data_IF_795573536502
#
_entry.id   IF_795573536502
#
_cell.length_a   1.000
_cell.length_b   1.000
_cell.length_c   1.000
_cell.angle_alpha   90.00
_cell.angle_beta   90.00
_cell.angle_gamma   90.00
#
_symmetry.space_group_name_H-M   'P 1'
#
loop_
_entity.id
_entity.type
_entity.pdbx_description
1 polymer ?
#
# COMPACT_ATOMS: atom_id res chain seq x y z
N UNK A 1 19.69 -25.56 -3.31
CA UNK A 1 19.17 -23.42 -3.14
C UNK A 1 20.78 -22.88 -3.86
N UNK A 2 20.78 -22.48 -4.62
CA UNK A 2 21.98 -21.95 -5.37
C UNK A 2 22.13 -20.21 -4.17
N UNK A 3 23.30 -20.55 -3.58
CA UNK A 3 23.65 -18.93 -2.75
C UNK A 3 24.92 -18.87 -3.78
N UNK A 4 25.01 -17.46 -4.61
CA UNK A 4 25.78 -17.19 -5.23
C UNK A 4 26.76 -15.79 -4.80
N UNK A 5 27.72 -15.73 -4.57
CA UNK A 5 29.30 -15.21 -4.25
C UNK A 5 29.98 -14.42 -5.50
N UNK A 6 30.30 -15.57 -6.89
CA UNK A 6 30.87 -15.47 -7.62
C UNK A 6 30.23 -14.26 -8.77
N UNK A 7 31.09 -12.81 -9.18
CA UNK A 7 30.37 -11.97 -9.44
C UNK A 7 29.85 -12.24 -11.27
N UNK A 8 31.07 -13.25 -11.68
CA UNK A 8 30.30 -13.80 -12.77
C UNK A 8 29.43 -14.42 -12.66
N UNK A 9 28.85 -15.49 -11.72
CA UNK A 9 27.80 -16.06 -11.40
C UNK A 9 26.79 -15.43 -11.32
N UNK A 10 27.17 -14.54 -10.40
CA UNK A 10 25.23 -13.26 -10.46
C UNK A 10 25.70 -12.62 -11.55
N UNK A 11 26.28 -11.85 -12.04
CA UNK A 11 26.65 -11.54 -13.71
C UNK A 11 24.97 -12.41 -14.41
N UNK A 12 25.50 -13.55 -14.77
CA UNK A 12 25.14 -15.04 -15.60
C UNK A 12 24.02 -14.54 -15.32
N UNK A 13 23.69 -15.26 -14.38
CA UNK A 13 21.97 -15.36 -13.88
C UNK A 13 21.51 -13.74 -13.82
N UNK A 14 21.77 -12.82 -13.99
CA UNK A 14 21.08 -11.67 -14.16
C UNK A 14 20.64 -11.80 -15.26
N UNK A 15 21.83 -11.59 -16.32
CA UNK A 15 21.56 -11.75 -17.79
C UNK A 15 20.09 -12.91 -17.94
N UNK A 16 20.12 -14.48 -17.58
CA UNK A 16 19.07 -14.82 -17.71
C UNK A 16 17.94 -14.28 -17.46
N UNK A 17 17.64 -13.77 -16.49
CA UNK A 17 16.33 -13.20 -15.81
C UNK A 17 15.82 -12.18 -16.48
N UNK A 18 16.27 -11.95 -17.26
CA UNK A 18 16.28 -10.46 -18.55
C UNK A 18 15.02 -11.33 -19.60
N UNK A 19 14.87 -12.60 -19.78
CA UNK A 19 14.09 -13.44 -20.63
C UNK A 19 13.17 -13.77 -19.44
N UNK A 20 12.59 -13.46 -18.80
CA UNK A 20 11.84 -13.84 -17.13
C UNK A 20 10.28 -13.14 -17.81
N UNK A 21 9.26 -13.31 -17.86
CA UNK A 21 8.27 -12.60 -17.78
C UNK A 21 7.46 -12.03 -16.38
N UNK A 22 8.48 -12.63 -15.45
CA UNK A 22 7.78 -12.54 -14.36
C UNK A 22 9.13 -13.01 -13.23
N UNK A 23 9.16 -12.55 -12.14
CA UNK A 23 10.29 -12.50 -11.09
C UNK A 23 9.72 -12.22 -9.72
N UNK A 24 9.90 -13.15 -8.92
CA UNK A 24 9.48 -12.70 -7.22
C UNK A 24 10.43 -12.12 -6.56
N UNK A 25 10.92 -11.14 -6.03
CA UNK A 25 11.97 -10.82 -5.54
C UNK A 25 11.69 -10.49 -4.18
N UNK A 26 12.71 -10.86 -3.86
CA UNK A 26 12.82 -9.87 -1.54
C UNK A 26 14.16 -9.60 -1.54
N UNK A 27 14.41 -8.63 -0.82
CA UNK A 27 15.95 -8.58 -0.31
C UNK A 27 15.70 -8.32 1.03
N UNK A 28 17.31 -8.53 1.35
CA UNK A 28 17.98 -9.08 2.94
C UNK A 28 19.09 -7.41 3.07
N UNK A 29 19.04 -6.58 4.42
CA UNK A 29 19.64 -5.34 4.74
C UNK A 29 20.42 -6.24 5.84
N UNK A 30 22.00 -5.56 5.15
CA UNK A 30 22.80 -4.99 6.66
C UNK A 30 22.75 -4.38 7.39
N UNK A 31 23.06 -3.93 8.57
CA UNK A 31 23.10 -2.70 9.50
C UNK A 31 21.49 -2.01 9.05
N UNK A 32 20.14 -2.88 9.49
CA UNK A 32 19.62 -2.24 9.18
C UNK A 32 19.06 -1.30 10.39
N UNK A 33 19.73 -0.98 11.13
CA UNK A 33 19.25 0.18 12.29
C UNK A 33 20.32 1.70 12.42
N UNK A 34 21.40 1.35 11.02
CA UNK A 34 22.18 2.48 10.80
C UNK A 34 21.58 3.54 10.00
N UNK A 35 21.87 4.57 9.70
CA UNK A 35 21.58 5.96 8.95
C UNK A 35 21.96 5.39 7.64
N UNK A 36 22.70 4.29 6.59
CA UNK A 36 22.95 3.74 5.81
C UNK A 36 22.83 2.49 5.36
N UNK A 37 21.91 1.75 5.83
CA UNK A 37 21.17 0.72 5.48
C UNK A 37 21.93 0.05 4.08
N UNK A 38 22.50 -1.28 4.26
CA UNK A 38 23.21 -1.89 3.19
C UNK A 38 22.42 -3.02 2.33
N UNK A 39 22.42 -2.85 1.62
CA UNK A 39 21.67 -4.44 0.65
C UNK A 39 22.91 -5.06 0.75
N UNK A 40 22.30 -6.31 1.05
CA UNK A 40 22.91 -7.75 1.49
C UNK A 40 23.02 -8.21 1.05
N UNK A 41 21.47 -9.01 0.64
CA UNK A 41 21.29 -10.05 -0.49
C UNK A 41 19.81 -9.90 -1.62
N UNK A 42 20.09 -10.29 -2.72
CA UNK A 42 18.58 -9.95 -3.82
C UNK A 42 18.46 -11.86 -4.22
N UNK A 43 16.90 -11.64 -3.55
CA UNK A 43 16.71 -13.46 -3.59
C UNK A 43 16.00 -13.09 -4.77
N UNK A 44 15.56 -14.05 -5.52
CA UNK A 44 15.14 -14.20 -7.10
C UNK A 44 14.54 -15.58 -7.07
N UNK A 45 13.09 -15.82 -7.55
CA UNK A 45 12.54 -17.02 -7.93
C UNK A 45 12.03 -16.25 -9.38
N UNK A 46 13.05 -17.00 -10.67
CA UNK A 46 11.97 -17.30 -11.86
C UNK A 46 11.11 -18.37 -12.20
N UNK A 47 9.98 -19.01 -11.40
CA UNK A 47 8.97 -20.03 -11.77
C UNK A 47 7.99 -19.92 -10.73
N UNK A 48 6.88 -19.82 -10.54
CA UNK A 48 6.03 -19.78 -9.50
C UNK A 48 5.96 -21.59 -8.97
N UNK A 49 6.08 -22.49 -9.95
CA UNK A 49 6.15 -23.85 -9.72
C UNK A 49 7.22 -24.56 -9.22
N UNK A 50 7.95 -23.86 -8.69
CA UNK A 50 8.94 -24.21 -7.88
C UNK A 50 9.08 -24.46 -6.67
N UNK A 51 9.06 -25.16 -5.32
CA UNK A 51 8.54 -25.67 -4.77
C UNK A 51 9.69 -25.95 -3.68
N UNK A 52 10.65 -26.38 -5.04
CA UNK A 52 11.90 -27.39 -4.14
C UNK A 52 12.98 -26.81 -3.84
N UNK A 53 13.71 -25.55 -4.03
CA UNK A 53 14.86 -25.10 -4.13
C UNK A 53 15.15 -24.45 -5.17
N UNK A 54 15.38 -24.64 -6.41
CA UNK A 54 16.43 -25.42 -6.71
C UNK A 54 16.67 -23.75 -8.32
N UNK A 55 15.36 -23.11 -8.12
CA UNK A 55 15.29 -21.92 -8.75
C UNK A 55 15.27 -20.43 -8.46
N UNK A 56 15.72 -20.47 -7.39
CA UNK A 56 15.71 -19.42 -6.32
C UNK A 56 16.56 -19.29 -5.75
N UNK A 57 17.66 -18.24 -6.67
CA UNK A 57 19.12 -17.90 -6.21
C UNK A 57 19.27 -16.83 -5.25
N UNK A 58 20.01 -16.54 -4.50
CA UNK A 58 20.26 -15.56 -3.57
C UNK A 58 21.43 -15.28 -4.06
N UNK A 59 21.16 -13.93 -4.15
CA UNK A 59 22.86 -13.19 -4.84
C UNK A 59 23.59 -11.97 -3.85
N UNK A 60 24.53 -12.79 -3.01
CA UNK A 60 25.51 -11.68 -2.11
C UNK A 60 25.94 -10.47 -2.71
N UNK A 61 25.37 -9.60 -2.53
CA UNK A 61 25.45 -8.24 -2.90
C UNK A 61 26.01 -7.05 -2.27
N UNK A 62 26.42 -7.30 -0.65
CA UNK A 62 26.65 -6.85 0.52
C UNK A 62 28.39 -6.40 -0.30
N UNK A 63 28.52 -5.19 -0.02
CA UNK A 63 29.50 -4.09 -0.74
C UNK A 63 30.23 -4.13 -1.83
N UNK A 64 29.02 -4.73 -2.50
CA UNK A 64 29.10 -4.70 -4.08
C UNK A 64 28.10 -3.69 -5.11
N UNK A 65 28.38 -2.38 -5.01
CA UNK A 65 27.03 -1.41 -5.71
C UNK A 65 26.83 -1.69 -7.23
N UNK A 66 28.24 -2.00 -7.90
CA UNK A 66 28.22 -2.56 -9.30
C UNK A 66 27.01 -4.08 -9.62
N UNK A 67 26.94 -4.91 -8.67
CA UNK A 67 26.27 -5.99 -9.42
C UNK A 67 25.01 -5.41 -8.60
N UNK A 68 24.66 -4.47 -8.00
CA UNK A 68 22.66 -4.19 -7.54
C UNK A 68 22.67 -2.94 -8.80
N UNK A 69 23.87 -2.18 -9.16
CA UNK A 69 23.61 -1.28 -10.14
C UNK A 69 22.84 -2.06 -11.45
N UNK A 70 23.86 -3.15 -11.72
CA UNK A 70 23.64 -4.05 -13.13
C UNK A 70 21.94 -5.03 -12.52
N UNK A 71 22.07 -5.17 -11.48
CA UNK A 71 20.39 -5.90 -11.31
C UNK A 71 19.54 -4.81 -11.59
N UNK A 72 19.21 -3.68 -11.37
CA UNK A 72 18.56 -2.48 -11.72
C UNK A 72 18.36 -2.16 -12.59
N UNK A 73 19.62 -1.96 -13.36
CA UNK A 73 19.64 -1.29 -15.11
C UNK A 73 18.83 -2.73 -16.26
N UNK A 74 19.06 -3.94 -15.32
CA UNK A 74 18.83 -4.29 -16.44
C UNK A 74 17.19 -5.73 -16.02
N UNK A 75 16.94 -5.30 -14.46
CA UNK A 75 15.73 -6.01 -14.62
C UNK A 75 14.63 -5.05 -13.60
N UNK A 76 15.22 -4.06 -13.14
CA UNK A 76 13.93 -3.04 -12.44
C UNK A 76 13.26 -2.05 -13.60
N UNK A 77 14.17 -1.79 -13.97
CA UNK A 77 13.82 -0.43 -15.20
C UNK A 77 13.22 -0.83 -16.08
N UNK A 78 13.27 -2.59 -16.84
CA UNK A 78 12.88 -2.97 -17.70
C UNK A 78 11.26 -3.27 -17.33
N UNK A 79 10.02 -2.54 -18.26
CA UNK A 79 8.79 -3.08 -17.97
C UNK A 79 8.01 -4.16 -18.41
N UNK A 80 8.85 -4.92 -19.34
CA UNK A 80 8.40 -6.02 -20.08
C UNK A 80 8.14 -7.15 -18.61
N UNK A 81 9.61 -7.06 -17.35
CA UNK A 81 9.50 -8.06 -16.47
C UNK A 81 8.78 -7.60 -15.65
N UNK A 82 7.34 -8.49 -15.00
CA UNK A 82 6.57 -7.83 -13.94
C UNK A 82 7.62 -8.52 -12.52
N UNK A 83 7.87 -7.40 -11.75
CA UNK A 83 8.58 -7.53 -10.47
C UNK A 83 7.56 -7.53 -9.01
N UNK A 84 7.68 -9.02 -8.54
CA UNK A 84 6.87 -9.10 -8.08
C UNK A 84 7.79 -8.69 -6.21
N UNK A 85 6.59 -8.27 -5.00
CA UNK A 85 7.31 -8.12 -3.70
C UNK A 85 6.48 -8.50 -2.62
N UNK A 86 7.23 -9.21 -1.60
CA UNK A 86 6.02 -8.31 -0.35
C UNK A 86 6.13 -7.05 0.45
N UNK A 87 5.28 -6.03 0.52
CA UNK A 87 5.55 -4.87 1.29
C UNK A 87 6.92 -4.00 0.28
N UNK A 88 6.35 -4.21 -1.22
CA UNK A 88 7.25 -3.38 -1.60
C UNK A 88 8.38 -2.08 -1.72
N UNK A 89 7.35 -0.96 -1.33
CA UNK A 89 7.80 0.28 -0.72
C UNK A 89 9.75 0.64 -0.46
N UNK A 90 10.00 -0.76 0.42
CA UNK A 90 11.23 -0.10 0.87
C UNK A 90 12.47 -1.13 0.20
N UNK A 91 11.51 -2.41 0.01
CA UNK A 91 12.96 -2.97 -1.07
C UNK A 91 13.05 -2.11 -2.54
N UNK A 92 12.07 -1.56 -3.18
CA UNK A 92 12.13 -1.06 -4.69
C UNK A 92 12.42 0.58 -4.32
N UNK A 93 12.67 1.02 -3.39
CA UNK A 93 13.49 2.16 -2.39
C UNK A 93 15.43 1.89 -2.72
N UNK A 94 15.26 0.73 -2.57
CA UNK A 94 16.89 0.13 -2.92
C UNK A 94 17.15 -0.18 -4.10
N UNK A 95 16.43 -0.59 -4.75
CA UNK A 95 16.79 -0.94 -6.14
C UNK A 95 15.58 -0.24 -6.99
N UNK A 96 15.93 0.83 -7.24
CA UNK A 96 15.99 1.67 -8.16
C UNK A 96 15.23 2.94 -7.89
N UNK A 97 14.15 3.16 -6.84
CA UNK A 97 13.09 3.71 -6.39
C UNK A 97 12.06 4.19 -7.52
N UNK A 98 11.88 5.22 -7.63
CA UNK A 98 11.16 5.86 -8.97
C UNK A 98 10.86 5.14 -10.16
N UNK A 99 12.45 5.24 -10.76
CA UNK A 99 12.49 4.26 -12.26
C UNK A 99 12.35 2.99 -12.45
N UNK A 100 12.06 2.21 -11.16
CA UNK A 100 11.54 0.98 -11.41
C UNK A 100 10.04 0.77 -11.81
N UNK A 101 9.99 -0.14 -12.81
CA UNK A 101 8.74 -0.38 -13.77
C UNK A 101 8.08 -1.56 -13.36
N UNK A 102 6.79 -2.01 -13.69
CA UNK A 102 6.20 -2.86 -13.51
C UNK A 102 6.17 -4.13 -12.10
N UNK A 103 5.65 -3.23 -11.14
CA UNK A 103 5.97 -3.79 -9.61
C UNK A 103 4.86 -3.66 -9.24
N UNK A 104 4.47 -4.88 -8.91
CA UNK A 104 3.56 -5.65 -8.00
C UNK A 104 3.46 -6.13 -6.71
N UNK A 105 2.65 -5.39 -5.68
CA UNK A 105 2.78 -5.46 -4.40
C UNK A 105 1.86 -6.62 -3.90
N UNK A 106 2.32 -7.71 -3.17
CA UNK A 106 1.27 -8.42 -2.97
C UNK A 106 0.63 -7.85 -1.25
N UNK A 107 1.18 -7.19 -0.24
CA UNK A 107 0.67 -6.50 0.51
C UNK A 107 -0.49 -6.08 0.09
N UNK A 108 -0.09 -4.91 -1.20
CA UNK A 108 -1.42 -3.86 -1.40
C UNK A 108 -2.54 -4.81 -2.43
N UNK A 109 -2.02 -5.54 -2.95
CA UNK A 109 -3.16 -6.51 -3.33
C UNK A 109 -3.81 -7.36 -2.14
N UNK A 110 -3.59 -8.21 -1.21
CA UNK A 110 -4.14 -8.64 -0.06
C UNK A 110 -5.15 -7.26 0.35
N UNK A 111 -4.76 -6.50 0.85
CA UNK A 111 -5.37 -4.94 1.34
C UNK A 111 -6.53 -4.85 0.83
N UNK A 112 -6.67 -5.17 -0.84
CA UNK A 112 -7.96 -4.39 -1.79
C UNK A 112 -8.90 -5.78 -1.67
N UNK A 113 -8.27 -7.09 -1.36
CA UNK A 113 -9.30 -8.32 -1.47
C UNK A 113 -10.07 -7.93 0.00
N UNK A 114 -11.75 -8.19 -0.36
CA UNK A 114 -12.78 -7.92 0.58
C UNK A 114 -12.54 -8.70 1.62
N UNK A 115 -12.85 -8.11 2.71
CA UNK A 115 -12.25 -8.60 4.17
C UNK A 115 -13.26 -10.41 4.16
N UNK A 116 -14.34 -10.04 3.37
CA UNK A 116 -15.40 -11.69 3.12
C UNK A 116 -14.69 -12.36 2.40
N UNK A 117 -14.00 -12.30 1.59
CA UNK A 117 -13.13 -13.41 0.81
C UNK A 117 -11.62 -13.80 1.20
N UNK A 118 -11.05 -12.66 2.19
CA UNK A 118 -9.69 -12.99 2.58
C UNK A 118 -10.20 -12.48 4.20
N UNK A 119 -10.16 -12.91 5.27
CA UNK A 119 -10.28 -12.75 7.05
C UNK A 119 -8.96 -12.76 7.10
N UNK A 120 -7.67 -11.74 7.14
CA UNK A 120 -7.22 -11.62 8.02
C UNK A 120 -6.84 -10.96 8.92
N UNK A 121 -6.29 -11.01 10.42
CA UNK A 121 -5.58 -10.61 11.43
C UNK A 121 -4.47 -9.69 11.26
N UNK A 122 -3.57 -9.61 9.78
CA UNK A 122 -2.97 -8.51 9.38
C UNK A 122 -2.34 -9.36 8.43
N UNK A 123 -1.88 -8.54 7.80
CA UNK A 123 -0.85 -8.82 5.63
C UNK A 123 0.26 -8.76 6.11
N UNK A 124 0.60 -9.55 7.20
CA UNK A 124 2.43 -10.10 6.97
C UNK A 124 2.67 -11.14 5.95
N UNK A 125 3.75 -11.59 5.32
CA UNK A 125 3.85 -12.48 4.62
C UNK A 125 3.48 -13.54 5.01
N UNK A 126 4.42 -14.04 6.25
CA UNK A 126 4.38 -14.95 6.51
C UNK A 126 2.45 -15.49 6.90
N UNK A 127 1.81 -14.49 7.29
CA UNK A 127 0.08 -14.22 7.68
C UNK A 127 -0.24 -15.13 6.53
N UNK A 128 -0.14 -14.47 5.54
CA UNK A 128 -0.83 -14.79 3.74
C UNK A 128 -0.57 -15.85 3.42
N UNK A 129 0.95 -16.91 4.17
CA UNK A 129 1.63 -18.00 2.98
C UNK A 129 0.84 -18.83 4.23
N UNK A 130 0.43 -18.87 5.39
CA UNK A 130 -0.27 -19.68 6.36
C UNK A 130 -1.58 -19.57 6.05
N UNK A 131 -2.26 -18.56 5.55
CA UNK A 131 -4.03 -18.43 5.34
C UNK A 131 -4.33 -18.79 3.95
N UNK A 132 -3.58 -18.09 3.14
CA UNK A 132 -3.46 -18.61 1.66
C UNK A 132 -2.91 -19.91 0.81
N UNK A 133 -1.87 -20.31 1.65
CA UNK A 133 -1.16 -21.63 1.54
C UNK A 133 -0.78 -22.64 2.11
N UNK A 134 -1.32 -22.97 3.30
CA UNK A 134 -0.86 -23.61 4.34
C UNK A 134 0.16 -24.03 4.84
N UNK A 135 0.85 -23.03 4.64
CA UNK A 135 2.57 -22.78 5.18
C UNK A 135 1.73 -23.21 7.06
N UNK A 136 2.12 -23.68 7.56
CA UNK A 136 2.22 -24.08 8.84
C UNK A 136 3.00 -23.71 9.92
N UNK A 137 4.47 -24.35 8.93
CA UNK A 137 5.57 -23.82 10.09
C UNK A 137 6.89 -22.80 9.56
N UNK A 138 6.24 -21.90 9.38
CA UNK A 138 6.75 -20.30 9.25
C UNK A 138 7.56 -19.84 10.22
N UNK A 139 9.29 -20.33 10.30
CA UNK A 139 10.22 -19.84 10.74
C UNK A 139 10.53 -18.17 10.65
N UNK A 140 10.55 -17.46 11.66
CA UNK A 140 10.66 -16.22 12.25
C UNK A 140 11.80 -15.94 12.40
N UNK A 141 12.79 -16.72 12.90
CA UNK A 141 13.80 -16.22 13.43
C UNK A 141 15.10 -14.94 13.14
N UNK A 142 15.26 -15.31 11.85
CA UNK A 142 16.02 -14.91 10.84
C UNK A 142 15.12 -13.36 9.96
N UNK A 143 14.10 -13.16 10.37
CA UNK A 143 13.83 -11.88 10.06
C UNK A 143 14.16 -10.53 10.69
N UNK A 144 15.34 -10.76 11.51
CA UNK A 144 16.26 -9.72 12.40
C UNK A 144 17.39 -10.20 12.81
N UNK A 145 17.72 -11.32 11.99
CA UNK A 145 19.19 -11.73 12.23
C UNK A 145 20.26 -10.80 11.08
N UNK A 146 21.52 -10.91 11.43
CA UNK A 146 22.80 -10.21 11.48
C UNK A 146 23.05 -10.68 9.96
N UNK A 147 22.11 -10.10 8.64
CA UNK A 147 22.25 -10.18 7.21
C UNK A 147 23.84 -9.65 6.45
N UNK A 148 24.42 -9.33 7.66
CA UNK A 148 25.68 -8.36 7.17
C UNK A 148 27.04 -9.81 7.47
N UNK A 149 26.71 -10.96 8.75
CA UNK A 149 27.65 -11.59 8.73
C UNK A 149 27.82 -12.52 7.28
N UNK A 150 29.42 -13.02 7.79
CA UNK A 150 29.67 -13.51 6.49
C UNK A 150 30.55 -14.83 7.25
N UNK A 151 30.62 -16.30 6.51
CA UNK A 151 29.24 -16.56 5.82
C UNK A 151 27.63 -16.69 6.42
N UNK A 152 27.21 -16.75 5.33
CA UNK A 152 25.74 -16.76 6.00
C UNK A 152 25.41 -17.99 6.73
N UNK A 153 24.50 -18.56 7.80
CA UNK A 153 24.31 -19.99 8.17
C UNK A 153 23.07 -20.49 7.22
N UNK A 154 22.63 -21.53 6.98
CA UNK A 154 22.38 -22.63 6.51
C UNK A 154 20.75 -22.21 6.92
N UNK A 155 20.73 -21.12 8.35
CA UNK A 155 19.17 -20.75 9.03
C UNK A 155 18.70 -19.79 7.96
N UNK A 156 19.81 -19.07 7.92
CA UNK A 156 19.62 -17.78 7.13
C UNK A 156 19.35 -18.00 5.53
N UNK A 157 20.09 -19.28 4.80
CA UNK A 157 19.68 -19.05 3.50
C UNK A 157 18.61 -19.96 3.58
N UNK A 158 17.96 -20.85 4.46
CA UNK A 158 16.44 -21.65 3.81
C UNK A 158 15.77 -20.44 4.57
N UNK A 159 15.68 -19.15 5.13
CA UNK A 159 14.90 -18.66 5.44
C UNK A 159 14.48 -17.47 3.96
N UNK A 160 15.63 -16.95 3.63
CA UNK A 160 15.76 -16.36 2.15
C UNK A 160 15.13 -16.83 1.09
N UNK A 161 15.52 -17.88 1.26
CA UNK A 161 14.79 -18.71 0.12
C UNK A 161 13.22 -19.03 0.32
N UNK A 162 12.74 -19.48 1.36
CA UNK A 162 11.38 -19.55 1.54
C UNK A 162 10.69 -18.41 1.37
N UNK A 163 11.09 -17.20 1.65
CA UNK A 163 10.35 -16.23 1.44
C UNK A 163 9.85 -15.66 -0.19
N UNK A 164 10.94 -16.11 -1.23
CA UNK A 164 10.68 -15.94 -2.52
C UNK A 164 9.33 -16.89 -2.57
N UNK A 165 9.15 -18.11 -2.15
CA UNK A 165 8.40 -19.18 -2.71
C UNK A 165 6.95 -18.93 -2.20
N UNK A 166 7.19 -18.36 -0.48
CA UNK A 166 5.69 -17.84 -0.21
C UNK A 166 5.23 -16.77 -0.94
N UNK A 167 6.34 -15.86 -1.56
CA UNK A 167 6.00 -14.61 -2.44
C UNK A 167 5.48 -15.10 -3.61
N UNK A 168 5.67 -16.30 -4.22
CA UNK A 168 5.19 -16.61 -5.35
C UNK A 168 3.76 -17.29 -5.22
N UNK A 169 3.66 -18.27 -4.34
CA UNK A 169 2.16 -18.85 -4.24
C UNK A 169 1.59 -18.05 -3.63
N UNK A 170 1.51 -16.94 -2.66
CA UNK A 170 0.65 -15.94 -2.47
C UNK A 170 0.35 -14.68 -3.38
N UNK A 171 1.05 -14.77 -4.30
CA UNK A 171 1.22 -13.36 -5.30
C UNK A 171 -0.23 -14.61 -6.26
N UNK A 172 0.21 -16.04 -6.62
CA UNK A 172 -1.09 -16.47 -7.32
C UNK A 172 -2.09 -16.97 -6.83
N UNK A 173 -2.41 -17.23 -6.12
CA UNK A 173 -3.95 -16.69 -4.70
C UNK A 173 -4.52 -15.42 -4.59
N UNK A 174 -3.75 -14.53 -4.86
CA UNK A 174 -4.22 -13.01 -4.52
C UNK A 174 -4.90 -13.17 -5.86
N UNK A 175 -4.02 -13.31 -7.45
CA UNK A 175 -4.50 -13.01 -8.27
C UNK A 175 -6.36 -14.04 -8.46
N UNK A 176 -6.01 -15.04 -8.25
CA UNK A 176 -7.20 -15.86 -8.23
C UNK A 176 -8.83 -15.35 -7.21
N UNK A 177 -8.69 -14.82 -6.14
CA UNK A 177 -8.94 -14.15 -5.77
C UNK A 177 -9.50 -12.24 -6.03
N UNK A 178 -8.50 -11.87 -6.59
CA UNK A 178 -8.76 -10.60 -7.44
C UNK A 178 -9.65 -11.10 -8.89
N UNK A 179 -9.66 -11.66 -9.11
CA UNK A 179 -10.51 -12.57 -10.72
C UNK A 179 -12.38 -12.30 -9.65
N UNK A 180 -12.47 -13.08 -8.96
CA UNK A 180 -13.60 -13.68 -7.81
C UNK A 180 -13.76 -11.89 -7.40
N UNK A 181 -13.07 -11.20 -6.77
CA UNK A 181 -13.53 -10.10 -5.88
C UNK A 181 -13.86 -8.75 -7.20
N UNK A 182 -14.03 -8.72 -8.35
CA UNK A 182 -14.11 -8.07 -9.58
C UNK A 182 -14.82 -8.59 -10.60
N UNK A 183 -15.74 -9.30 -10.16
CA UNK A 183 -16.73 -9.51 -11.61
C UNK A 183 -17.09 -8.79 -12.45
N UNK A 184 -18.07 -8.54 -14.15
CA UNK A 184 -18.39 -8.23 -14.74
C UNK A 184 -19.40 -7.34 -14.12
N UNK A 185 -19.35 -6.56 -13.92
CA UNK A 185 -20.57 -5.18 -13.71
C UNK A 185 -22.02 -5.66 -14.73
N UNK A 186 -21.71 -5.95 -16.09
CA UNK A 186 -23.21 -6.47 -16.52
C UNK A 186 -23.33 -7.08 -15.60
N UNK A 187 -23.08 -8.36 -15.17
CA UNK A 187 -23.88 -9.80 -14.44
C UNK A 187 -23.67 -9.55 -13.60
N UNK A 188 -23.76 -8.18 -12.19
CA UNK A 188 -24.06 -7.94 -11.01
C UNK A 188 -25.31 -7.77 -10.84
N UNK A 189 -25.95 -8.76 -9.67
CA UNK A 189 -27.52 -8.62 -9.38
C UNK A 189 -27.58 -7.80 -8.04
N UNK A 190 -28.07 -6.36 -8.44
CA UNK A 190 -28.28 -5.57 -7.76
C UNK A 190 -29.12 -5.48 -6.56
N UNK A 191 -30.19 -6.65 -6.89
CA UNK A 191 -30.50 -7.04 -5.42
C UNK A 191 -29.74 -7.50 -4.50
N UNK A 192 -29.59 -8.87 -4.64
CA UNK A 192 -28.28 -9.02 -3.92
C UNK A 192 -27.34 -8.18 -3.36
N UNK A 193 -26.66 -7.64 -4.03
CA UNK A 193 -25.74 -6.01 -3.71
C UNK A 193 -26.18 -5.20 -3.11
N UNK A 194 -27.17 -4.93 -2.96
CA UNK A 194 -28.04 -4.06 -2.12
C UNK A 194 -28.85 -4.40 -0.92
N UNK A 195 -28.82 -5.88 -0.84
CA UNK A 195 -28.89 -6.43 0.55
C UNK A 195 -27.95 -6.61 1.29
N UNK A 196 -26.72 -6.90 0.81
CA UNK A 196 -25.56 -6.86 1.14
C UNK A 196 -25.11 -5.73 2.08
N UNK A 197 -24.83 -4.78 1.10
CA UNK A 197 -24.84 -3.62 1.03
C UNK A 197 -25.72 -2.62 2.81
N UNK A 198 -26.82 -3.16 2.54
CA UNK A 198 -27.53 -2.32 3.82
C UNK A 198 -27.33 -2.95 5.20
N UNK A 199 -27.25 -4.72 5.20
CA UNK A 199 -26.95 -5.16 6.06
C UNK A 199 -25.59 -4.63 6.63
N UNK A 200 -24.55 -4.35 6.13
CA UNK A 200 -22.81 -4.21 6.50
C UNK A 200 -23.12 -2.60 6.95
N UNK A 201 -24.15 -1.88 6.36
CA UNK A 201 -24.07 -0.43 6.28
C UNK A 201 -25.10 -0.56 8.02
N UNK A 202 -25.81 -1.46 8.62
CA UNK A 202 -26.52 -0.83 9.64
C UNK A 202 -25.27 -1.63 10.54
N UNK A 203 -24.62 -2.37 10.21
CA UNK A 203 -23.80 -3.44 11.58
C UNK A 203 -22.08 -2.15 11.10
N UNK A 204 -21.80 -1.36 10.37
CA UNK A 204 -20.78 -0.51 10.64
C UNK A 204 -21.57 0.62 11.26
N UNK A 205 -22.76 1.30 11.44
CA UNK A 205 -23.52 2.06 12.24
C UNK A 205 -23.02 1.92 13.45
N UNK A 206 -23.74 0.76 14.14
CA UNK A 206 -23.61 0.08 15.59
C UNK A 206 -22.03 0.05 16.00
N UNK A 207 -21.08 -0.23 15.06
CA UNK A 207 -19.83 -0.36 15.12
C UNK A 207 -19.32 0.58 15.56
N UNK A 208 -19.18 2.00 14.93
CA UNK A 208 -19.31 3.16 14.79
C UNK A 208 -19.12 3.81 15.94
N UNK A 209 -20.33 4.05 16.43
CA UNK A 209 -21.45 4.59 17.92
C UNK A 209 -20.21 4.21 18.69
N UNK A 210 -20.36 2.89 18.79
CA UNK A 210 -19.51 2.05 19.84
C UNK A 210 -18.03 2.82 19.88
N UNK A 211 -17.77 2.60 18.89
CA UNK A 211 -16.30 3.03 18.49
C UNK A 211 -15.39 4.50 19.03
N UNK A 212 -16.31 5.35 18.32
CA UNK A 212 -16.50 6.79 19.05
C UNK A 212 -16.67 7.08 20.10
N UNK A 213 -17.80 6.65 20.74
CA UNK A 213 -17.80 6.69 22.24
C UNK A 213 -16.58 6.14 23.04
N UNK A 214 -15.85 4.84 22.86
CA UNK A 214 -14.77 4.33 23.35
C UNK A 214 -13.67 5.04 23.41
N UNK A 215 -13.27 5.93 22.33
CA UNK A 215 -12.30 7.30 21.28
C UNK A 215 -12.65 8.03 22.81
N UNK A 216 -13.33 8.81 22.93
CA UNK A 216 -13.86 9.90 23.57
C UNK A 216 -14.02 9.59 25.12
N UNK A 217 -14.33 8.56 25.58
CA UNK A 217 -13.82 8.20 26.97
C UNK A 217 -12.50 8.05 27.30
N UNK A 218 -12.07 7.67 26.40
CA UNK A 218 -10.21 7.05 26.02
C UNK A 218 -9.40 8.67 26.51
N UNK A 219 -10.09 9.25 25.50
CA UNK A 219 -9.25 11.10 25.54
C UNK A 219 -9.64 11.93 26.53
N UNK A 220 -11.17 11.56 26.97
CA UNK A 220 -11.42 12.20 28.36
C UNK A 220 -10.60 11.55 29.41
N UNK A 221 -10.46 10.30 30.01
CA UNK A 221 -9.82 9.96 30.93
C UNK A 221 -8.03 10.14 30.74
N UNK A 222 -7.40 10.04 29.57
CA UNK A 222 -6.30 10.68 29.31
C UNK A 222 -5.96 11.87 29.76
N UNK A 223 -6.55 12.89 29.19
CA UNK A 223 -6.35 14.36 29.84
C UNK A 223 -7.20 14.40 30.62
N UNK A 224 -7.78 13.94 31.86
CA UNK A 224 -7.91 14.26 33.18
C UNK A 224 -6.85 13.31 33.90
N UNK A 225 -6.41 12.04 33.64
CA UNK A 225 -5.29 11.38 34.05
C UNK A 225 -3.72 12.09 34.00
N UNK A 226 -3.84 13.11 33.28
CA UNK A 226 -2.07 13.88 32.58
C UNK A 226 -1.48 12.67 32.04
N UNK A 227 -2.09 11.82 30.96
CA UNK A 227 -1.10 10.95 30.44
C UNK A 227 -1.24 11.27 28.79
N UNK A 228 -0.22 11.16 28.41
CA UNK A 228 0.01 11.11 26.94
C UNK A 228 0.06 9.62 25.71
N UNK A 229 0.55 9.17 26.66
CA UNK A 229 0.64 7.68 25.74
C UNK A 229 0.80 6.27 26.45
N UNK A 230 -0.14 5.41 26.15
CA UNK A 230 -0.19 4.16 26.47
C UNK A 230 0.10 3.44 25.39
N UNK A 231 -0.07 1.47 26.10
CA UNK A 231 0.31 0.74 25.00
C UNK A 231 -0.69 0.53 24.21
N UNK A 232 -1.90 0.89 23.93
CA UNK A 232 -2.69 1.24 22.88
C UNK A 232 -3.20 2.26 22.16
N UNK A 233 -2.46 3.38 23.02
CA UNK A 233 -3.12 4.84 22.19
C UNK A 233 -2.05 5.38 22.26
N UNK A 234 -1.67 7.16 21.56
CA UNK A 234 -1.43 8.11 21.98
C UNK A 234 -2.01 9.50 21.63
N UNK A 235 -1.89 10.03 22.77
CA UNK A 235 -3.06 11.66 23.01
C UNK A 235 -2.16 12.57 22.20
N UNK A 236 -2.43 13.44 21.14
CA UNK A 236 -2.02 14.43 21.12
C UNK A 236 -2.98 15.30 20.70
N UNK A 237 -2.45 16.58 20.80
CA UNK A 237 -2.91 18.14 20.82
C UNK A 237 -2.24 19.10 19.64
N UNK A 238 -2.67 19.80 19.32
CA UNK A 238 -2.04 21.02 18.44
C UNK A 238 -3.43 22.35 18.20
N UNK A 239 -2.46 23.41 18.77
CA UNK A 239 -3.22 24.34 18.17
C UNK A 239 -3.51 25.03 16.58
N UNK A 240 -4.62 25.18 16.56
CA UNK A 240 -4.86 25.21 15.12
C UNK A 240 -5.33 26.71 15.02
N UNK A 241 -4.05 27.86 15.08
CA UNK A 241 -3.99 29.53 14.34
C UNK A 241 -4.84 29.74 13.33
N UNK A 242 -6.55 30.15 13.09
CA UNK A 242 -7.26 30.16 12.04
C UNK A 242 -7.20 32.18 12.00
N UNK A 243 -6.44 32.63 10.68
CA UNK A 243 -6.40 33.72 10.56
C UNK A 243 -7.51 34.12 9.86
N UNK A 244 -8.81 35.19 9.83
CA UNK A 244 -10.03 35.26 8.80
C UNK A 244 -9.68 37.03 8.61
N UNK A 245 -9.80 37.06 7.63
CA UNK A 245 -10.11 38.58 6.77
C UNK A 245 -11.04 38.34 5.68
N UNK A 246 -12.03 40.22 6.01
CA UNK A 246 -13.09 40.13 5.02
C UNK A 246 -11.73 41.20 3.66
N UNK A 247 -13.02 40.21 2.14
CA UNK A 247 -12.85 39.57 1.30
C UNK A 247 -12.37 41.05 0.58
N UNK A 248 -13.06 42.21 0.82
CA UNK A 248 -13.08 43.57 0.60
C UNK A 248 -11.75 44.12 1.23
N UNK A 249 -11.05 43.97 2.31
CA UNK A 249 -9.95 44.36 2.83
C UNK A 249 -8.87 43.79 2.43
N UNK A 250 -8.65 42.85 1.99
CA UNK A 250 -8.07 41.57 1.72
C UNK A 250 -7.49 42.57 -0.12
N UNK A 251 -8.94 42.84 -0.76
CA UNK A 251 -8.50 43.51 -2.41
C UNK A 251 -7.52 45.06 -2.13
N UNK A 252 -8.54 45.49 -1.10
CA UNK A 252 -7.95 46.97 -0.89
C UNK A 252 -6.92 47.28 -0.50
N UNK A 253 -5.83 45.95 0.18
CA UNK A 253 -4.39 46.00 0.80
C UNK A 253 -3.50 45.46 -0.54
N UNK A 254 -4.76 44.30 -1.26
CA UNK A 254 -3.88 44.16 -2.34
C UNK A 254 -3.53 44.92 -3.63
N UNK A 255 -4.75 45.58 -3.76
CA UNK A 255 -4.41 47.05 -4.73
C UNK A 255 -3.43 47.95 -4.39
N UNK A 256 -3.86 48.40 -3.21
CA UNK A 256 -3.09 49.43 -2.62
C UNK A 256 -1.28 49.26 -2.45
N UNK A 257 -1.20 48.15 -2.38
CA UNK A 257 0.67 47.91 -2.12
C UNK A 257 1.33 46.87 -3.38
N UNK A 258 0.31 47.24 -4.72
CA UNK A 258 0.69 46.38 -5.54
C UNK A 258 0.95 44.78 -5.52
N UNK A 259 0.59 43.75 -4.25
CA UNK A 259 0.83 42.63 -4.16
C UNK A 259 -0.17 41.83 -5.34
N UNK A 260 0.62 41.18 -5.94
CA UNK A 260 0.07 39.98 -7.08
C UNK A 260 -0.35 38.88 -6.71
N UNK A 261 -1.05 38.90 -6.31
CA UNK A 261 -2.34 37.59 -5.91
C UNK A 261 -3.63 37.08 -6.96
N UNK A 262 -2.66 36.54 -8.33
CA UNK A 262 -3.47 35.95 -8.99
C UNK A 262 -2.91 34.61 -9.18
N UNK A 263 -4.60 34.02 -8.86
CA UNK A 263 -4.92 32.47 -8.75
C UNK A 263 -6.10 31.84 -9.10
N UNK A 264 -6.55 31.02 -9.36
CA UNK A 264 -7.84 30.66 -9.48
C UNK A 264 -8.43 30.51 -8.73
N UNK A 265 -9.78 30.82 -7.88
CA UNK A 265 -10.82 31.15 -7.25
C UNK A 265 -12.03 30.23 -7.78
N UNK A 266 -11.77 28.94 -6.74
CA UNK A 266 -13.33 27.79 -7.33
C UNK A 266 -14.80 29.00 -6.71
N UNK A 267 -15.76 28.86 -7.77
CA UNK A 267 -16.42 29.77 -7.28
C UNK A 267 -17.70 28.11 -6.93
N UNK A 268 -18.04 28.74 -5.67
CA UNK A 268 -19.11 27.94 -4.98
C UNK A 268 -20.67 27.70 -5.79
N UNK A 269 -21.67 27.06 -6.14
CA UNK A 269 -22.78 27.75 -6.44
C UNK A 269 -23.73 28.60 -6.10
N UNK A 270 -23.60 29.00 -4.84
CA UNK A 270 -23.91 29.78 -4.08
C UNK A 270 -23.50 31.55 -4.39
N UNK A 271 -22.02 31.99 -4.90
CA UNK A 271 -21.34 32.70 -4.97
C UNK A 271 -21.40 33.01 -6.71
N UNK A 272 -21.59 32.04 -7.53
CA UNK A 272 -22.20 32.08 -8.87
C UNK A 272 -23.57 32.52 -8.94
N UNK A 273 -24.18 32.26 -7.92
CA UNK A 273 -25.86 32.43 -8.19
C UNK A 273 -25.69 34.24 -7.35
N UNK A 274 -25.03 34.27 -6.20
CA UNK A 274 -24.85 36.21 -5.93
C UNK A 274 -24.23 37.27 -6.94
N UNK A 275 -23.17 36.29 -7.96
CA UNK A 275 -22.71 36.98 -8.98
C UNK A 275 -23.73 37.65 -10.30
N UNK A 276 -24.73 36.30 -10.52
CA UNK A 276 -25.83 36.74 -11.53
C UNK A 276 -24.99 36.59 -12.47
N UNK A 277 -25.50 38.13 -13.72
CA UNK A 277 -25.36 38.43 -14.59
C UNK A 277 -23.67 38.79 -15.02
N UNK A 278 -23.47 39.11 -13.90
CA UNK A 278 -21.54 39.83 -13.45
C UNK A 278 -20.86 38.59 -13.44
N UNK A 279 -21.27 37.30 -13.66
CA UNK A 279 -20.31 36.00 -14.07
C UNK A 279 -20.09 36.57 -14.99
N UNK A 280 -20.75 36.31 -16.25
CA UNK A 280 -20.63 36.67 -17.62
C UNK A 280 -19.70 37.82 -18.14
N UNK A 281 -18.79 38.49 -17.16
CA UNK A 281 -17.93 39.97 -17.30
C UNK A 281 -16.42 38.95 -16.95
N UNK A 282 -16.38 37.77 -15.80
CA UNK A 282 -15.02 36.59 -15.65
C UNK A 282 -14.95 35.84 -17.00
N UNK A 283 -13.61 36.25 -17.14
CA UNK A 283 -12.82 34.56 -17.85
C UNK A 283 -13.05 33.07 -16.91
N UNK A 284 -13.75 32.42 -17.21
CA UNK A 284 -14.23 31.01 -16.37
C UNK A 284 -13.59 30.03 -16.83
N UNK A 285 -12.35 29.28 -16.74
CA UNK A 285 -12.82 27.76 -17.17
C UNK A 285 -13.54 27.29 -16.22
N UNK A 286 -14.00 26.41 -17.34
CA UNK A 286 -15.03 25.19 -17.05
C UNK A 286 -14.92 23.98 -16.94
N UNK A 287 -14.86 23.44 -15.92
CA UNK A 287 -14.32 21.82 -16.16
C UNK A 287 -15.76 21.00 -15.85
N UNK A 288 -16.11 20.18 -16.42
CA UNK A 288 -17.06 19.37 -16.10
C UNK A 288 -16.53 17.69 -16.12
N UNK A 289 -16.79 17.39 -14.52
CA UNK A 289 -16.83 16.08 -14.12
C UNK A 289 -17.75 15.46 -13.60
N UNK A 290 -17.89 13.97 -13.63
CA UNK A 290 -19.33 13.09 -13.65
C UNK A 290 -19.37 12.76 -12.51
N UNK A 291 -19.57 12.81 -11.44
CA UNK A 291 -19.75 11.87 -10.04
C UNK A 291 -20.77 11.15 -9.93
N UNK A 292 -20.85 9.95 -9.48
CA UNK A 292 -21.52 9.46 -9.40
C UNK A 292 -21.61 9.25 -7.84
N UNK A 293 -22.56 9.15 -6.84
CA UNK A 293 -22.69 8.71 -5.26
C UNK A 293 -23.76 7.60 -5.20
N UNK A 294 -23.78 6.97 -4.54
CA UNK A 294 -24.49 5.78 -3.63
C UNK A 294 -25.10 6.91 -2.14
N UNK A 295 -26.91 7.04 -2.41
CA UNK A 295 -27.57 7.09 -1.26
C UNK A 295 -28.31 6.34 -0.53
N UNK A 296 -28.41 6.09 0.28
CA UNK A 296 -29.45 4.59 1.18
C UNK A 296 -30.33 5.13 0.98
N UNK A 297 -31.94 4.94 0.70
CA UNK A 297 -32.97 4.38 0.58
C UNK A 297 -33.33 4.60 1.99
N UNK A 298 -33.74 5.35 2.72
CA UNK A 298 -34.62 5.30 4.23
C UNK A 298 -35.52 4.40 3.81
N UNK A 299 -35.23 2.82 4.18
CA UNK A 299 -36.86 2.10 4.70
C UNK A 299 -37.73 2.85 4.83
N UNK A 300 -38.94 3.33 4.42
CA UNK A 300 -39.66 3.95 5.35
C UNK A 300 -40.50 2.95 5.65
N UNK A 301 -40.59 2.65 7.16
CA UNK A 301 -41.61 1.58 7.78
C UNK A 301 -43.08 1.35 7.14
N UNK A 302 -42.96 0.46 6.31
CA UNK A 302 -44.56 0.19 5.74
C UNK A 302 -45.17 -0.40 7.01
N UNK A 303 -45.31 -0.33 8.43
CA UNK A 303 -45.50 -1.62 9.88
C UNK A 303 -46.51 -0.46 10.28
N UNK A 304 -47.12 0.30 9.38
CA UNK A 304 -48.44 1.07 10.17
C UNK A 304 -49.54 0.82 9.08
N UNK A 305 -49.80 -0.43 9.29
CA UNK A 305 -51.47 -0.88 8.87
C UNK A 305 -51.58 -2.47 8.87
N UNK A 306 -51.73 -2.80 10.13
CA UNK A 306 -53.06 -3.76 10.07
C UNK A 306 -53.38 -4.04 11.94
#
# INVERSE_FOLDING_TARGET
MPYLTSTNEILAIVAKYTTAKTLWIDTEVAEYKSRNPKLSLIQVLDDPEDMSGDRVYILDVLDRPDLVVNFIEQIMFDSAIEKVFHNASYDVKLLGNKKAKNITCTLELAKKTPYYLLPLPNYKLQTLASVLCNFNYIDKQEQTSDWGQRPLTEEQIDYAYLDCIYLAQIHSRLLELQTESNPDAEQEDLIALGTRYTQIEEQCKLLNSEFEHLQERIKKAMQAQNVSETSFCKLTGYERKTVKVQFAELVKIVQNQGINLDFPVTLTQKLQKDLGQNLEQLSVDIDISTAWRLTPKNQVNEDESE
#
